data_IF_900047008286
#
_entry.id   IF_900047008286
#
_cell.length_a   1.000
_cell.length_b   1.000
_cell.length_c   1.000
_cell.angle_alpha   90.00
_cell.angle_beta   90.00
_cell.angle_gamma   90.00
#
_symmetry.space_group_name_H-M   'P 1'
#
loop_
_entity.id
_entity.type
_entity.pdbx_description
1 polymer ?
#
# COMPACT_ATOMS: atom_id res chain seq x y z
N UNK A 1 12.35 12.53 -3.23
CA UNK A 1 12.41 11.70 -3.18
C UNK A 1 10.90 11.45 -2.91
N UNK A 2 9.96 11.24 -4.34
CA UNK A 2 8.30 10.98 -3.99
C UNK A 2 8.31 9.51 -2.82
N UNK A 3 7.51 9.40 -2.36
CA UNK A 3 7.46 7.74 -2.10
C UNK A 3 6.34 7.06 -2.72
N UNK A 4 6.65 6.63 -4.22
CA UNK A 4 6.37 6.43 -5.47
C UNK A 4 6.38 4.79 -5.17
N UNK A 5 5.74 3.66 -5.64
CA UNK A 5 5.75 2.42 -5.92
C UNK A 5 6.32 1.92 -7.23
N UNK A 6 7.78 1.25 -7.20
CA UNK A 6 9.03 1.42 -8.70
C UNK A 6 7.98 0.40 -10.12
N UNK A 7 6.66 -0.12 -9.18
CA UNK A 7 6.34 -1.09 -10.75
C UNK A 7 5.27 -0.92 -11.08
N UNK A 8 4.76 -0.19 -10.00
CA UNK A 8 2.98 0.11 -10.37
C UNK A 8 2.65 1.71 -10.82
N UNK A 9 3.81 2.32 -10.31
CA UNK A 9 3.59 4.03 -10.09
C UNK A 9 3.18 4.50 -9.01
N UNK A 10 2.48 4.02 -8.52
CA UNK A 10 1.34 4.35 -7.64
C UNK A 10 2.20 5.14 -6.41
N UNK A 11 1.48 6.44 -6.87
CA UNK A 11 1.84 8.03 -5.19
C UNK A 11 0.76 8.24 -4.58
N UNK A 12 1.36 9.17 -3.77
CA UNK A 12 0.18 9.49 -2.91
C UNK A 12 -1.29 10.63 -3.33
N UNK A 13 -2.25 10.56 -3.39
CA UNK A 13 -3.52 11.23 -3.97
C UNK A 13 -3.65 12.70 -2.86
N UNK A 14 -4.04 13.21 -3.21
CA UNK A 14 -5.42 14.09 -2.43
C UNK A 14 -6.37 14.36 -2.32
N UNK A 15 -7.03 14.20 -1.45
CA UNK A 15 -8.33 14.36 -0.93
C UNK A 15 -8.78 15.05 -0.19
N UNK A 16 -10.36 15.35 0.34
CA UNK A 16 -10.68 15.49 1.54
C UNK A 16 -11.43 14.70 2.63
N UNK A 17 -11.27 14.99 4.15
CA UNK A 17 -12.01 14.65 4.93
C UNK A 17 -13.09 15.56 5.41
N UNK A 18 -13.69 14.77 5.04
CA UNK A 18 -15.35 15.14 5.25
C UNK A 18 -16.11 14.62 6.35
N UNK A 19 -16.47 15.72 7.42
CA UNK A 19 -16.94 15.34 8.67
C UNK A 19 -18.82 15.73 7.99
N UNK A 20 -18.93 14.80 8.89
CA UNK A 20 -20.94 14.82 8.81
C UNK A 20 -20.96 14.41 9.73
N UNK A 21 -22.63 15.29 10.24
CA UNK A 21 -23.45 15.34 11.64
C UNK A 21 -24.73 14.71 10.95
N UNK A 22 -25.45 14.04 11.95
CA UNK A 22 -26.77 13.41 11.97
C UNK A 22 -26.95 12.31 11.18
N UNK A 23 -28.29 11.62 10.84
CA UNK A 23 -28.93 10.35 10.16
C UNK A 23 -28.81 10.73 8.62
N UNK A 24 -28.42 9.38 8.11
CA UNK A 24 -29.09 9.98 7.36
C UNK A 24 -30.83 9.79 6.73
N UNK A 25 -31.13 10.41 5.67
CA UNK A 25 -32.47 10.47 5.63
C UNK A 25 -33.15 9.29 5.34
N UNK A 26 -32.37 8.22 4.33
CA UNK A 26 -33.02 6.84 4.22
C UNK A 26 -33.10 5.74 5.00
N UNK A 27 -32.40 6.02 6.67
CA UNK A 27 -32.86 5.55 7.97
C UNK A 27 -33.45 6.51 8.83
N UNK A 28 -34.02 7.34 8.26
CA UNK A 28 -35.31 7.47 8.68
C UNK A 28 -34.98 8.73 9.30
N UNK A 29 -33.65 9.51 9.31
CA UNK A 29 -32.89 11.04 9.75
C UNK A 29 -34.11 12.31 9.33
N UNK A 30 -33.56 13.38 10.02
CA UNK A 30 -33.50 14.64 9.36
C UNK A 30 -32.59 14.98 8.10
N UNK A 31 -31.70 14.07 8.38
CA UNK A 31 -30.53 14.34 6.96
C UNK A 31 -29.00 14.47 7.76
N UNK A 32 -28.13 14.32 6.78
CA UNK A 32 -26.67 14.11 6.99
C UNK A 32 -26.11 15.81 6.70
N UNK A 33 -25.42 16.86 7.65
CA UNK A 33 -25.11 18.27 7.57
C UNK A 33 -23.56 17.98 7.69
N UNK A 34 -22.91 18.96 6.64
CA UNK A 34 -21.18 18.51 5.98
C UNK A 34 -20.90 19.41 7.55
N UNK A 35 -20.28 19.12 8.43
CA UNK A 35 -19.57 20.46 9.47
C UNK A 35 -18.23 20.68 9.01
N UNK A 36 -17.54 20.03 8.48
CA UNK A 36 -16.24 20.23 8.50
C UNK A 36 -15.40 19.80 6.73
N UNK A 37 -14.81 20.13 5.89
CA UNK A 37 -14.29 19.84 4.82
C UNK A 37 -12.43 19.73 4.93
N UNK A 38 -12.10 19.16 5.21
CA UNK A 38 -10.09 19.38 5.81
C UNK A 38 -9.58 19.02 4.32
N UNK A 39 -8.26 19.31 4.02
CA UNK A 39 -7.28 18.69 3.25
C UNK A 39 -6.66 17.25 3.88
N UNK A 40 -6.49 16.13 2.87
CA UNK A 40 -5.88 14.99 3.44
C UNK A 40 -5.03 14.61 2.30
N UNK A 41 -3.72 13.68 2.96
CA UNK A 41 -3.44 12.83 1.57
C UNK A 41 -3.55 11.53 2.03
N UNK A 42 -4.00 10.33 0.67
CA UNK A 42 -3.73 9.15 1.02
C UNK A 42 -2.45 8.89 0.33
N UNK A 43 -1.34 8.31 1.23
CA UNK A 43 -0.55 7.66 0.79
C UNK A 43 -0.76 5.88 0.75
N UNK A 44 0.11 5.51 -0.44
CA UNK A 44 0.00 4.30 -0.75
C UNK A 44 0.61 3.57 0.59
N UNK A 45 0.25 2.23 0.51
CA UNK A 45 0.88 1.57 1.77
C UNK A 45 2.63 0.55 0.95
N UNK A 46 3.61 1.21 1.14
CA UNK A 46 4.59 1.17 0.57
C UNK A 46 5.95 0.47 1.77
N UNK A 47 6.45 -0.88 0.92
CA UNK A 47 7.35 -1.30 1.92
C UNK A 47 8.16 -1.59 0.85
N UNK A 48 9.74 -1.21 1.68
CA UNK A 48 11.33 -1.84 0.96
C UNK A 48 11.10 -3.07 1.32
N UNK A 49 11.17 -3.69 -0.07
CA UNK A 49 11.52 -5.18 -0.38
C UNK A 49 12.69 -5.18 -1.29
N UNK A 50 13.74 -6.49 -0.87
CA UNK A 50 14.25 -6.66 -2.03
C UNK A 50 13.75 -8.07 -3.10
N UNK A 51 13.78 -7.60 -4.03
CA UNK A 51 13.29 -7.85 -5.22
C UNK A 51 14.47 -8.58 -6.14
N UNK A 52 13.80 -10.24 -7.00
CA UNK A 52 14.78 -10.18 -7.42
C UNK A 52 13.97 -9.88 -9.48
N UNK A 53 15.07 -9.08 -9.90
CA UNK A 53 14.69 -8.34 -10.98
C UNK A 53 14.36 -9.59 -12.40
N UNK A 54 14.13 -9.67 -13.59
CA UNK A 54 13.97 -10.29 -14.83
C UNK A 54 15.38 -10.48 -15.36
N UNK A 55 16.45 -9.81 -14.70
CA UNK A 55 17.83 -9.84 -15.30
C UNK A 55 18.62 -10.38 -14.28
N UNK A 56 17.60 -10.94 -13.46
CA UNK A 56 18.90 -11.67 -12.63
C UNK A 56 19.44 -10.82 -11.56
N UNK A 57 19.24 -9.63 -11.57
CA UNK A 57 20.02 -8.16 -10.03
C UNK A 57 18.68 -8.38 -8.99
N UNK A 58 19.70 -8.31 -8.04
CA UNK A 58 18.77 -7.92 -6.46
C UNK A 58 18.59 -6.55 -6.33
N UNK A 59 17.89 -6.19 -6.05
CA UNK A 59 17.66 -4.34 -5.68
C UNK A 59 16.68 -4.08 -4.95
N UNK A 60 16.78 -3.48 -3.82
CA UNK A 60 15.71 -3.32 -2.85
C UNK A 60 15.46 -1.44 -3.22
N UNK A 61 14.02 -2.23 -3.24
CA UNK A 61 13.28 -0.71 -3.71
C UNK A 61 11.73 -0.54 -3.19
N UNK A 62 10.70 0.56 -3.02
CA UNK A 62 9.54 0.73 -2.60
C UNK A 62 8.40 0.13 -3.58
N UNK A 63 7.58 -1.16 -2.97
CA UNK A 63 7.01 -1.60 -3.42
C UNK A 63 5.13 -1.45 -2.80
N UNK A 64 4.54 -1.24 -3.55
CA UNK A 64 2.94 -1.20 -2.88
C UNK A 64 2.59 -2.75 -2.66
N UNK A 65 1.68 -2.76 -1.35
CA UNK A 65 1.68 -4.19 -0.80
C UNK A 65 0.47 -5.06 -2.18
N UNK A 66 -0.46 -4.22 -2.77
CA UNK A 66 -0.85 -5.08 -3.64
C UNK A 66 -0.11 -5.61 -4.79
N UNK A 67 1.08 -4.92 -4.91
CA UNK A 67 2.10 -5.65 -6.02
C UNK A 67 2.53 -6.60 -5.57
N UNK A 68 2.77 -6.96 -4.31
CA UNK A 68 3.38 -7.71 -3.49
C UNK A 68 2.63 -9.06 -3.23
N UNK A 69 0.82 -8.76 -3.21
CA UNK A 69 0.29 -9.90 -3.04
C UNK A 69 -0.39 -10.05 -3.87
N UNK A 70 -0.22 -9.86 -5.24
CA UNK A 70 -0.49 -9.96 -7.12
C UNK A 70 0.36 -10.74 -7.41
N UNK A 71 1.63 -11.23 -6.21
CA UNK A 71 2.78 -11.77 -7.15
C UNK A 71 3.51 -11.22 -8.48
N UNK A 72 3.39 -10.12 -8.56
CA UNK A 72 4.10 -9.83 -9.71
C UNK A 72 5.76 -9.22 -9.35
N UNK A 73 5.98 -8.98 -8.24
CA UNK A 73 6.86 -9.32 -7.33
C UNK A 73 7.44 -10.56 -6.98
N UNK A 74 8.87 -11.06 -7.57
CA UNK A 74 9.54 -11.91 -6.38
C UNK A 74 10.04 -11.27 -5.49
N UNK A 75 10.47 -12.10 -3.81
CA UNK A 75 11.29 -11.67 -3.45
C UNK A 75 11.85 -12.43 -2.84
N UNK A 76 13.17 -12.09 -2.90
CA UNK A 76 14.54 -12.64 -2.38
C UNK A 76 14.24 -13.82 -1.50
N UNK A 77 14.28 -15.08 -1.85
CA UNK A 77 14.21 -15.66 -0.57
C UNK A 77 15.72 -15.44 0.35
N UNK A 78 15.65 -15.14 1.42
CA UNK A 78 16.60 -15.48 2.61
C UNK A 78 16.50 -16.81 3.22
N UNK A 79 17.90 -17.59 2.50
CA UNK A 79 18.05 -18.86 3.36
C UNK A 79 18.73 -18.64 4.28
N UNK A 80 18.90 -19.28 5.39
CA UNK A 80 18.89 -19.32 6.71
C UNK A 80 20.80 -19.99 6.35
N UNK A 81 21.67 -19.51 7.03
CA UNK A 81 23.27 -19.66 6.64
C UNK A 81 23.90 -20.65 6.69
N UNK A 82 22.93 -21.83 7.42
CA UNK A 82 22.54 -23.25 7.69
C UNK A 82 21.40 -23.99 8.22
N UNK A 83 21.06 -24.95 7.08
CA UNK A 83 20.30 -25.68 6.98
C UNK A 83 20.39 -26.74 6.38
N UNK A 84 20.44 -27.88 7.29
CA UNK A 84 20.72 -29.68 6.79
C UNK A 84 20.19 -29.74 5.89
N UNK A 85 20.42 -30.55 5.11
CA UNK A 85 19.18 -31.26 3.55
C UNK A 85 18.27 -32.44 4.79
N UNK A 86 17.05 -31.75 4.99
CA UNK A 86 16.29 -33.07 5.76
C UNK A 86 15.53 -32.59 6.93
N UNK A 87 16.02 -30.88 7.67
CA UNK A 87 14.53 -31.02 8.45
C UNK A 87 14.04 -29.77 8.09
N UNK A 88 12.70 -30.59 8.19
CA UNK A 88 11.58 -30.34 7.90
C UNK A 88 10.93 -28.63 9.31
#
# INVERSE_FOLDING_TARGET
MARQCSICGKQASVGNRVEIRGKAKYLGGVGTKVTGITRRKFKPNLQSVKIELPSGEHKKLPVCTQCIRSGVVRKVVKQKPFALPGSK
#
